data_IF_894964035835
#
_entry.id   IF_894964035835
#
_cell.length_a   1.000
_cell.length_b   1.000
_cell.length_c   1.000
_cell.angle_alpha   90.00
_cell.angle_beta   90.00
_cell.angle_gamma   90.00
#
_symmetry.space_group_name_H-M   'P 1'
#
loop_
_entity.id
_entity.type
_entity.pdbx_description
1 polymer ?
#
# COMPACT_ATOMS: atom_id res chain seq x y z
N UNK A 1 -4.28 -9.11 6.68
CA UNK A 1 -3.60 -8.50 6.06
C UNK A 1 -2.64 -8.06 6.50
N UNK A 2 -2.35 -6.43 7.10
CA UNK A 2 -1.46 -5.75 7.19
C UNK A 2 -0.31 -6.26 8.18
N UNK A 3 -0.64 -6.53 9.34
CA UNK A 3 0.32 -7.27 10.35
C UNK A 3 0.60 -8.78 9.92
N UNK A 4 0.10 -9.25 9.63
CA UNK A 4 0.08 -10.50 9.48
C UNK A 4 0.97 -11.40 7.78
N UNK A 5 0.52 -10.39 6.79
CA UNK A 5 1.14 -10.37 5.27
C UNK A 5 2.33 -9.51 5.22
N UNK A 6 1.56 -8.36 4.92
CA UNK A 6 2.40 -7.09 4.65
C UNK A 6 3.70 -7.10 5.20
N UNK A 7 3.65 -6.63 6.64
CA UNK A 7 4.28 -6.45 7.52
C UNK A 7 5.76 -7.70 7.59
N UNK A 8 4.79 -8.89 7.59
CA UNK A 8 6.02 -9.90 7.73
C UNK A 8 7.07 -10.15 6.15
N UNK A 9 6.50 -10.23 5.51
CA UNK A 9 7.46 -9.89 4.02
C UNK A 9 8.28 -9.03 3.50
N UNK A 10 7.73 -7.92 4.02
CA UNK A 10 9.08 -6.98 4.52
C UNK A 10 10.23 -7.13 5.32
N UNK A 11 9.94 -7.52 6.73
CA UNK A 11 10.67 -7.97 7.73
C UNK A 11 11.60 -9.25 7.16
N UNK A 12 11.06 -9.60 6.55
CA UNK A 12 11.82 -11.26 5.72
C UNK A 12 12.68 -10.59 4.89
N UNK A 13 12.05 -9.85 3.92
CA UNK A 13 12.77 -8.88 2.85
C UNK A 13 14.05 -8.03 3.24
N UNK A 14 14.22 -7.69 4.29
CA UNK A 14 15.11 -6.80 5.20
C UNK A 14 16.09 -7.66 5.63
N UNK A 15 15.64 -8.77 6.84
CA UNK A 15 16.41 -9.86 7.09
C UNK A 15 17.35 -10.80 5.62
N UNK A 16 16.63 -10.75 4.61
CA UNK A 16 17.08 -11.10 3.46
C UNK A 16 18.43 -10.79 2.89
N UNK A 17 18.35 -8.94 3.40
CA UNK A 17 19.40 -7.91 2.63
C UNK A 17 20.13 -7.37 3.58
N UNK A 18 19.71 -7.76 5.04
CA UNK A 18 20.90 -7.38 6.23
C UNK A 18 22.13 -7.41 5.77
N UNK A 19 22.56 -8.65 5.20
CA UNK A 19 24.50 -9.05 5.42
C UNK A 19 25.13 -7.63 4.07
N UNK A 20 24.36 -6.81 3.38
CA UNK A 20 24.78 -5.15 2.26
C UNK A 20 24.76 -4.24 3.13
N UNK A 21 25.93 -4.59 3.79
CA UNK A 21 26.10 -3.05 4.87
C UNK A 21 27.31 -2.47 4.03
N UNK A 22 26.35 -1.81 2.94
CA UNK A 22 26.62 -0.23 2.43
C UNK A 22 26.61 0.83 3.44
N UNK A 23 28.12 1.41 3.67
CA UNK A 23 27.52 2.66 4.29
C UNK A 23 27.15 3.50 3.68
N UNK A 24 25.58 3.91 4.09
CA UNK A 24 24.83 5.26 3.99
C UNK A 24 25.68 6.65 4.17
N UNK A 25 25.78 6.78 2.60
CA UNK A 25 26.37 8.78 3.01
C UNK A 25 25.33 9.41 3.58
N UNK A 26 25.75 9.96 4.58
CA UNK A 26 24.75 10.64 5.41
C UNK A 26 23.97 12.16 4.54
N UNK A 27 22.94 11.98 4.38
CA UNK A 27 22.26 12.79 4.11
C UNK A 27 22.83 14.31 4.65
N UNK A 28 22.39 15.29 3.43
CA UNK A 28 22.70 16.56 3.86
C UNK A 28 22.13 16.92 4.86
N UNK A 29 22.40 18.10 5.74
CA UNK A 29 21.40 18.34 6.84
C UNK A 29 20.58 19.74 6.45
N UNK A 30 19.97 20.26 5.13
CA UNK A 30 19.17 20.72 4.57
C UNK A 30 18.43 20.16 3.77
N UNK A 31 18.41 18.70 3.38
CA UNK A 31 17.92 18.09 3.05
C UNK A 31 16.52 17.28 4.07
N UNK A 32 17.57 16.85 5.65
CA UNK A 32 16.42 16.51 6.41
C UNK A 32 15.74 17.86 7.45
N UNK A 33 15.94 19.15 6.94
CA UNK A 33 15.08 20.37 7.40
C UNK A 33 13.79 20.60 6.82
N UNK A 34 14.06 20.42 5.07
CA UNK A 34 13.32 20.39 4.33
C UNK A 34 12.19 19.43 4.51
N UNK A 35 12.27 18.19 5.08
CA UNK A 35 11.87 16.73 5.26
C UNK A 35 10.58 17.07 6.40
N UNK A 36 11.75 17.85 7.39
CA UNK A 36 10.87 18.18 8.97
C UNK A 36 9.58 19.39 8.66
N UNK A 37 9.98 20.37 7.77
CA UNK A 37 8.83 20.82 7.33
C UNK A 37 8.31 20.96 6.22
N UNK A 38 8.20 19.77 5.32
CA UNK A 38 7.25 19.94 4.74
C UNK A 38 6.01 18.56 5.92
N UNK A 39 6.85 18.14 6.73
CA UNK A 39 6.03 17.22 7.32
C UNK A 39 4.65 17.89 8.78
N UNK A 40 5.84 19.13 9.09
CA UNK A 40 5.04 20.18 10.05
C UNK A 40 4.16 20.96 9.04
N UNK A 41 4.25 21.67 8.06
CA UNK A 41 3.30 22.29 6.86
C UNK A 41 2.18 21.27 6.47
N UNK A 42 2.38 20.31 6.32
CA UNK A 42 1.44 19.12 5.42
C UNK A 42 0.62 18.44 6.68
N UNK A 43 1.34 18.20 8.02
CA UNK A 43 1.17 17.78 9.25
C UNK A 43 -0.78 19.12 9.61
N UNK A 44 -0.15 20.29 9.83
CA UNK A 44 -0.72 21.42 10.06
C UNK A 44 -1.81 21.49 9.42
N UNK A 45 -1.72 21.41 7.71
CA UNK A 45 -2.95 21.46 6.78
C UNK A 45 -3.73 20.65 6.94
N UNK A 46 -3.38 19.40 7.12
CA UNK A 46 -4.64 18.69 7.39
C UNK A 46 -5.05 18.59 8.72
N UNK A 47 -4.30 18.83 9.79
CA UNK A 47 -4.99 19.34 10.61
C UNK A 47 -6.27 20.56 10.71
N UNK A 48 -5.57 21.55 10.08
CA UNK A 48 -6.33 22.45 9.87
C UNK A 48 -7.62 22.35 9.30
N UNK A 49 -7.52 21.54 8.26
CA UNK A 49 -8.63 21.45 7.03
C UNK A 49 -9.80 20.45 8.16
N UNK A 50 -9.22 19.43 9.00
CA UNK A 50 -9.88 18.39 9.63
C UNK A 50 -10.78 19.40 11.07
N UNK A 51 -10.41 20.30 11.56
CA UNK A 51 -11.04 21.47 12.57
C UNK A 51 -11.38 22.55 11.48
N UNK A 52 -11.45 22.61 10.68
CA UNK A 52 -12.65 23.96 9.82
C UNK A 52 -13.51 23.36 9.07
N UNK A 53 -13.22 21.97 8.59
CA UNK A 53 -14.55 21.71 7.83
C UNK A 53 -15.89 21.11 8.90
N UNK A 54 -16.49 21.69 8.41
CA UNK A 54 -17.84 20.71 9.40
C UNK A 54 -18.93 19.95 8.89
N UNK A 55 -18.31 18.55 9.56
CA UNK A 55 -18.52 17.27 9.46
C UNK A 55 -20.03 17.36 9.32
N UNK A 56 -20.87 17.32 8.49
CA UNK A 56 -22.38 17.13 8.52
C UNK A 56 -22.79 16.11 8.87
N UNK A 57 -22.65 15.76 9.90
CA UNK A 57 -23.10 14.23 10.79
C UNK A 57 -24.44 13.93 9.85
N UNK A 58 -24.57 13.10 9.33
CA UNK A 58 -25.72 12.54 8.68
C UNK A 58 -26.57 12.36 9.62
N UNK A 59 -27.63 13.42 9.45
CA UNK A 59 -29.19 13.41 10.50
C UNK A 59 -29.97 12.01 9.91
N UNK A 60 -29.72 10.85 10.56
CA UNK A 60 -30.49 9.80 10.28
C UNK A 60 -29.86 8.28 9.88
N UNK A 61 -28.48 8.63 10.10
CA UNK A 61 -27.17 7.47 9.76
C UNK A 61 -27.69 6.42 11.30
N UNK A 62 -28.83 5.82 11.24
CA UNK A 62 -28.87 4.61 12.40
C UNK A 62 -27.02 3.39 12.01
N UNK A 63 -26.80 3.38 12.93
CA UNK A 63 -25.40 3.00 13.36
C UNK A 63 -26.10 1.45 12.62
N UNK A 64 -25.62 1.50 11.14
CA UNK A 64 -26.13 -0.39 10.33
C UNK A 64 -24.70 -1.24 11.20
N UNK A 65 -25.00 -2.61 11.36
CA UNK A 65 -24.42 -3.14 11.92
C UNK A 65 -23.30 -3.50 11.08
N UNK A 66 -22.19 -3.68 11.16
CA UNK A 66 -20.96 -3.75 10.56
C UNK A 66 -21.43 -5.12 10.24
N UNK A 67 -22.02 -6.00 8.97
CA UNK A 67 -22.14 -7.15 8.63
C UNK A 67 -21.42 -7.32 7.63
N UNK A 68 -21.32 -8.77 7.74
CA UNK A 68 -19.64 -9.41 6.61
C UNK A 68 -20.62 -9.68 5.50
N UNK A 69 -21.86 -10.01 4.88
CA UNK A 69 -22.82 -10.45 4.66
C UNK A 69 -23.00 -8.68 3.80
N UNK A 70 -23.27 -8.20 4.35
CA UNK A 70 -23.63 -6.74 3.80
C UNK A 70 -22.64 -6.25 2.81
N UNK A 71 -20.97 -6.20 3.61
CA UNK A 71 -19.92 -6.08 3.26
C UNK A 71 -19.67 -6.80 1.27
N UNK A 72 -20.04 -8.34 1.89
CA UNK A 72 -20.25 -9.42 0.51
C UNK A 72 -21.19 -8.74 -0.58
N UNK A 73 -22.31 -8.50 -0.54
CA UNK A 73 -23.47 -8.11 -1.57
C UNK A 73 -22.98 -7.00 -1.67
N UNK A 74 -22.83 -5.68 -1.38
CA UNK A 74 -22.13 -4.10 -1.84
C UNK A 74 -20.85 -4.25 -2.81
N UNK A 75 -19.88 -5.86 -2.30
CA UNK A 75 -18.82 -5.95 -3.01
C UNK A 75 -19.13 -6.79 -4.50
N UNK A 76 -19.87 -7.57 -4.18
CA UNK A 76 -20.40 -8.43 -5.96
C UNK A 76 -21.38 -7.78 -6.26
N UNK A 77 -22.11 -7.03 -5.65
CA UNK A 77 -23.35 -6.33 -6.49
C UNK A 77 -23.39 -5.64 -7.73
N UNK A 78 -24.35 -5.86 -8.55
CA UNK A 78 -24.10 -4.93 -9.89
C UNK A 78 -25.14 -3.75 -9.82
N UNK A 79 -25.84 -3.52 -8.55
CA UNK A 79 -26.66 -2.21 -8.99
C UNK A 79 -25.60 -0.89 -8.79
N UNK A 80 -26.18 0.26 -8.36
CA UNK A 80 -26.03 1.72 -8.38
C UNK A 80 -24.99 2.05 -7.49
N UNK A 81 -24.78 1.51 -6.31
CA UNK A 81 -23.80 1.35 -5.10
C UNK A 81 -23.22 0.24 -4.77
N UNK A 82 -23.15 -0.67 -6.14
CA UNK A 82 -22.04 -2.04 -5.51
C UNK A 82 -21.07 -1.75 -6.14
N UNK A 83 -19.85 -2.18 -6.01
CA UNK A 83 -18.35 -2.26 -6.12
C UNK A 83 -18.23 -3.29 -7.11
N UNK A 84 -18.68 -4.12 -7.76
CA UNK A 84 -18.17 -5.24 -8.57
C UNK A 84 -17.11 -4.73 -9.12
N UNK A 85 -17.32 -3.49 -10.16
CA UNK A 85 -16.29 -3.30 -11.42
C UNK A 85 -14.93 -3.00 -10.39
N UNK A 86 -15.14 -2.18 -9.27
CA UNK A 86 -13.61 -2.49 -8.13
C UNK A 86 -13.10 -3.91 -8.14
N UNK A 87 -14.06 -4.63 -7.60
CA UNK A 87 -13.41 -5.89 -7.15
C UNK A 87 -13.14 -6.64 -8.28
N UNK A 88 -13.20 -6.68 -9.24
CA UNK A 88 -12.92 -7.08 -10.49
C UNK A 88 -11.36 -6.61 -11.19
N UNK A 89 -11.30 -5.27 -11.03
CA UNK A 89 -9.81 -4.75 -11.29
C UNK A 89 -9.16 -5.14 -10.32
N UNK A 90 -9.26 -4.63 -8.98
CA UNK A 90 -8.11 -5.15 -7.63
C UNK A 90 -7.57 -6.84 -8.25
N UNK A 91 -8.84 -7.52 -8.33
CA UNK A 91 -8.90 -9.64 -8.97
C UNK A 91 -7.76 -8.83 -9.55
N UNK A 92 -7.98 -8.28 -11.07
CA UNK A 92 -7.00 -8.42 -11.94
C UNK A 92 -4.96 -7.80 -11.90
N UNK A 93 -5.06 -6.62 -10.75
CA UNK A 93 -4.21 -6.30 -10.03
C UNK A 93 -3.37 -7.19 -9.60
N UNK A 94 -4.06 -7.66 -8.63
CA UNK A 94 -3.57 -8.46 -7.72
C UNK A 94 -2.64 -10.09 -8.67
N UNK A 95 -3.31 -10.29 -9.50
CA UNK A 95 -2.83 -11.19 -10.73
C UNK A 95 -1.91 -10.94 -11.88
N UNK A 96 -1.95 -9.83 -11.89
CA UNK A 96 -0.53 -9.26 -12.75
C UNK A 96 0.30 -8.76 -11.95
N UNK A 97 0.15 -8.43 -10.53
CA UNK A 97 1.01 -8.52 -9.58
C UNK A 97 1.96 -9.54 -9.35
N UNK A 98 1.02 -10.83 -8.63
CA UNK A 98 1.72 -11.83 -8.45
C UNK A 98 3.20 -12.86 -10.15
N UNK A 99 2.43 -12.18 -11.20
CA UNK A 99 3.26 -12.43 -12.35
C UNK A 99 4.51 -11.54 -12.74
N UNK A 100 4.23 -10.43 -12.46
CA UNK A 100 5.61 -9.61 -12.07
C UNK A 100 6.44 -10.08 -11.22
N UNK A 101 5.64 -10.23 -9.93
CA UNK A 101 7.06 -10.87 -9.12
C UNK A 101 7.18 -11.96 -9.14
N UNK A 102 6.94 -12.92 -9.32
CA UNK A 102 7.54 -14.26 -10.23
C UNK A 102 8.08 -13.93 -11.42
N UNK A 103 8.39 -13.52 -12.39
CA UNK A 103 9.04 -13.17 -13.20
C UNK A 103 10.53 -12.09 -13.14
N UNK A 104 10.07 -11.23 -12.02
CA UNK A 104 11.53 -10.07 -11.49
C UNK A 104 11.93 -11.18 -10.58
N UNK A 105 11.46 -12.24 -9.58
CA UNK A 105 12.39 -13.22 -8.80
C UNK A 105 13.04 -14.38 -9.59
N UNK A 106 12.61 -14.70 -10.57
CA UNK A 106 13.32 -15.51 -11.32
C UNK A 106 14.58 -15.39 -11.95
N UNK A 107 15.52 -16.18 -11.34
CA UNK A 107 16.95 -16.03 -12.18
C UNK A 107 17.18 -16.67 -13.05
N UNK A 108 17.52 -15.85 -14.47
CA UNK A 108 17.96 -16.43 -15.05
C UNK A 108 19.51 -17.56 -14.77
N UNK A 109 19.35 -18.59 -15.88
CA UNK A 109 20.28 -19.60 -15.63
C UNK A 109 20.92 -19.12 -17.01
N UNK A 110 22.09 -18.06 -16.90
CA UNK A 110 22.77 -18.13 -18.75
C UNK A 110 23.73 -18.98 -18.81
N UNK A 111 23.73 -19.46 -19.65
CA UNK A 111 24.54 -20.58 -19.85
C UNK A 111 24.71 -20.57 -21.50
N UNK A 112 26.17 -19.87 -21.10
CA UNK A 112 27.38 -19.71 -22.26
C UNK A 112 28.08 -18.69 -22.17
N UNK A 113 29.71 -20.05 -21.50
CA UNK A 113 30.45 -20.28 -23.01
C UNK A 113 31.46 -21.32 -22.57
N UNK A 114 30.71 -22.61 -22.33
CA UNK A 114 31.87 -23.84 -22.80
C UNK A 114 31.94 -24.35 -24.37
N UNK A 115 32.07 -22.88 -25.00
CA UNK A 115 33.08 -23.53 -25.89
C UNK A 115 33.91 -21.98 -26.59
N UNK A 116 35.23 -21.97 -26.16
CA UNK A 116 36.57 -21.95 -27.04
C UNK A 116 37.56 -21.98 -26.12
#
# INVERSE_FOLDING_TARGET
LYAGGIVVLIIFSILLTSHISEKFKKPAPWKLWMGIIALVVGGAMTLWTLLSHNFVKGTGVKTVPVDMHLIGNQLLGMGKNGYVLAFEIISILLLASMVAAIVIAKKEKNQKSDIL
#
